data_IF_802978126370
#
_entry.id   IF_802978126370
#
_cell.length_a   1.000
_cell.length_b   1.000
_cell.length_c   1.000
_cell.angle_alpha   90.00
_cell.angle_beta   90.00
_cell.angle_gamma   90.00
#
_symmetry.space_group_name_H-M   'P 1'
#
loop_
_entity.id
_entity.type
_entity.pdbx_description
1 polymer ?
#
# COMPACT_ATOMS: atom_id res chain seq x y z
N UNK A 1 -45.84 -3.75 1.03
CA UNK A 1 -44.15 -3.81 1.64
C UNK A 1 -43.27 -2.97 0.20
N UNK A 2 -42.92 -2.01 0.98
CA UNK A 2 -41.83 -1.15 -0.56
C UNK A 2 -41.06 -1.88 -0.67
N UNK A 3 -40.34 -2.99 -1.21
CA UNK A 3 -39.02 -2.72 -1.96
C UNK A 3 -38.50 -1.88 -2.18
N UNK A 4 -37.31 -1.37 -1.57
CA UNK A 4 -36.32 -0.18 -2.10
C UNK A 4 -35.02 -0.83 -2.59
N UNK A 5 -35.54 -1.26 -3.97
CA UNK A 5 -34.18 -1.48 -4.94
C UNK A 5 -33.25 0.15 -5.24
N UNK A 6 -32.67 -0.17 -4.05
CA UNK A 6 -31.38 0.95 -4.63
C UNK A 6 -30.17 0.39 -5.79
N UNK A 7 -30.94 0.78 -6.65
CA UNK A 7 -30.17 0.75 -7.86
C UNK A 7 -29.47 1.91 -8.28
N UNK A 8 -28.19 1.80 -7.25
CA UNK A 8 -27.41 3.19 -7.84
C UNK A 8 -26.22 2.92 -9.14
N UNK A 9 -27.14 3.56 -9.82
CA UNK A 9 -26.12 2.73 -10.81
C UNK A 9 -25.06 3.76 -11.12
N UNK A 10 -23.62 3.15 -11.00
CA UNK A 10 -22.51 3.95 -11.34
C UNK A 10 -22.14 4.66 -12.31
N UNK A 11 -21.65 5.93 -11.92
CA UNK A 11 -21.61 6.61 -13.24
C UNK A 11 -20.76 6.51 -14.29
N UNK A 12 -20.77 6.60 -15.04
CA UNK A 12 -20.59 5.60 -17.00
C UNK A 12 -18.66 5.92 -16.49
N UNK A 13 -18.39 6.80 -16.13
CA UNK A 13 -16.99 7.21 -16.22
C UNK A 13 -16.47 6.46 -15.15
N UNK A 14 -16.78 6.33 -14.00
CA UNK A 14 -16.56 5.13 -12.89
C UNK A 14 -16.09 3.93 -13.81
N UNK A 15 -17.11 3.34 -14.34
CA UNK A 15 -17.36 2.07 -15.17
C UNK A 15 -16.31 1.90 -16.11
N UNK A 16 -16.45 3.14 -16.83
CA UNK A 16 -14.89 3.17 -18.05
C UNK A 16 -13.59 2.81 -17.42
N UNK A 17 -13.18 3.96 -16.06
CA UNK A 17 -12.34 3.70 -15.35
C UNK A 17 -11.76 2.53 -14.65
N UNK A 18 -12.71 2.11 -14.53
CA UNK A 18 -12.85 0.43 -13.61
C UNK A 18 -12.56 -0.58 -14.85
N UNK A 19 -13.04 -1.06 -16.15
CA UNK A 19 -12.97 -1.75 -17.10
C UNK A 19 -11.65 -1.44 -17.39
N UNK A 20 -11.07 -0.15 -17.91
CA UNK A 20 -9.43 -0.01 -18.41
C UNK A 20 -8.33 -0.09 -17.32
N UNK A 21 -8.78 -0.03 -15.94
CA UNK A 21 -7.88 -0.86 -14.96
C UNK A 21 -7.69 -2.19 -14.83
N UNK A 22 -8.98 -3.28 -14.87
CA UNK A 22 -9.22 -4.40 -15.00
C UNK A 22 -8.18 -4.70 -16.22
N UNK A 23 -8.43 -4.15 -17.57
CA UNK A 23 -7.96 -4.75 -18.96
C UNK A 23 -6.31 -4.68 -18.71
N UNK A 24 -5.98 -3.34 -17.91
CA UNK A 24 -4.52 -3.57 -17.94
C UNK A 24 -3.95 -4.24 -16.91
N UNK A 25 -4.63 -4.43 -15.94
CA UNK A 25 -4.16 -5.62 -14.98
C UNK A 25 -4.03 -6.92 -15.60
N UNK A 26 -4.97 -7.45 -16.25
CA UNK A 26 -5.00 -8.40 -16.65
C UNK A 26 -3.81 -8.91 -18.03
N UNK A 27 -3.19 -7.76 -18.01
CA UNK A 27 -2.28 -8.01 -19.66
C UNK A 27 -1.03 -8.71 -19.24
N UNK A 28 -0.70 -9.64 -19.91
CA UNK A 28 0.64 -10.00 -20.12
C UNK A 28 1.62 -9.50 -19.26
N UNK A 29 2.09 -8.44 -19.72
CA UNK A 29 2.63 -7.62 -19.07
C UNK A 29 2.99 -7.07 -17.37
N UNK A 30 1.55 -7.29 -16.34
CA UNK A 30 1.51 -6.90 -15.55
C UNK A 30 1.19 -8.60 -14.86
N UNK A 31 0.77 -10.00 -15.43
CA UNK A 31 0.40 -11.02 -14.84
C UNK A 31 1.98 -11.73 -14.60
N UNK A 32 2.70 -11.16 -15.39
CA UNK A 32 4.10 -11.86 -15.98
C UNK A 32 4.77 -11.29 -14.40
N UNK A 33 4.75 -10.01 -14.26
CA UNK A 33 5.48 -9.60 -12.63
C UNK A 33 4.80 -10.04 -11.44
N UNK A 34 5.25 -11.04 -10.70
CA UNK A 34 4.95 -12.41 -9.98
C UNK A 34 5.11 -11.11 -8.04
N UNK A 35 5.93 -9.75 -8.32
CA UNK A 35 6.04 -9.08 -7.51
C UNK A 35 4.74 -8.43 -7.30
N UNK A 36 3.95 -7.91 -8.31
CA UNK A 36 2.94 -7.22 -8.65
C UNK A 36 1.51 -7.87 -8.21
N UNK A 37 1.98 -9.27 -8.76
CA UNK A 37 0.41 -9.86 -8.69
C UNK A 37 0.33 -10.59 -7.13
N UNK A 38 1.49 -10.60 -6.28
CA UNK A 38 2.01 -10.76 -4.74
C UNK A 38 0.92 -10.36 -4.46
N UNK A 39 1.31 -8.77 -4.47
CA UNK A 39 0.93 -7.09 -4.49
C UNK A 39 -0.74 -7.42 -4.01
N UNK A 40 -1.10 -7.42 -5.47
CA UNK A 40 -3.09 -7.23 -5.38
C UNK A 40 -3.44 -8.47 -4.83
N UNK A 41 -3.01 -9.63 -4.63
CA UNK A 41 -3.38 -10.76 -3.63
C UNK A 41 -3.58 -10.31 -2.61
N UNK A 42 -2.48 -10.25 -1.81
CA UNK A 42 -2.58 -9.67 -0.80
C UNK A 42 -3.05 -8.67 -0.31
N UNK A 43 -3.25 -7.77 -0.99
CA UNK A 43 -4.53 -6.43 -1.08
C UNK A 43 -5.27 -6.85 -0.43
N UNK A 44 -6.37 -7.48 -1.59
CA UNK A 44 -7.36 -8.55 -1.34
C UNK A 44 -7.28 -8.92 -0.75
N UNK A 45 -6.97 -9.85 -0.03
CA UNK A 45 -7.05 -10.94 1.22
C UNK A 45 -6.95 -9.33 2.36
N UNK A 46 -6.20 -8.97 2.50
CA UNK A 46 -6.21 -8.10 3.28
C UNK A 46 -8.10 -7.52 3.79
N UNK A 47 -8.42 -7.27 2.52
CA UNK A 47 -9.69 -6.88 2.53
C UNK A 47 -11.19 -7.71 3.04
N UNK A 48 -10.60 -8.84 3.27
CA UNK A 48 -11.45 -9.64 3.72
C UNK A 48 -11.30 -10.03 5.35
N UNK A 49 -10.14 -10.01 5.86
CA UNK A 49 -9.79 -9.69 7.04
C UNK A 49 -10.57 -9.29 7.91
N UNK A 50 -10.91 -9.56 8.67
CA UNK A 50 -12.13 -9.23 10.46
C UNK A 50 -10.97 -8.57 11.30
N UNK A 51 -10.14 -9.32 11.11
CA UNK A 51 -9.21 -8.78 12.55
C UNK A 51 -8.23 -7.39 12.15
N UNK A 52 -7.70 -6.35 12.54
CA UNK A 52 -6.81 -5.69 12.12
C UNK A 52 -5.60 -5.89 12.05
N UNK A 53 -5.04 -6.70 13.14
CA UNK A 53 -3.36 -7.15 13.16
C UNK A 53 -3.63 -8.46 11.34
N UNK A 54 -4.25 -9.40 11.24
CA UNK A 54 -4.00 -10.16 10.02
C UNK A 54 -3.54 -9.20 8.38
N UNK A 55 -5.25 -7.90 8.86
CA UNK A 55 -5.29 -6.42 8.23
C UNK A 55 -4.14 -6.40 7.44
N UNK A 56 -3.53 -5.59 8.89
CA UNK A 56 -2.35 -5.30 8.55
C UNK A 56 -0.65 -5.76 8.52
N UNK A 57 -0.62 -7.29 8.47
CA UNK A 57 0.25 -7.76 8.10
C UNK A 57 0.28 -8.50 6.44
N UNK A 58 -1.50 -8.65 5.99
CA UNK A 58 -1.15 -8.87 4.19
C UNK A 58 -1.09 -7.67 3.93
N UNK A 59 -1.28 -6.44 4.46
CA UNK A 59 -0.94 -4.70 3.66
C UNK A 59 0.65 -5.12 3.68
N UNK A 60 0.77 -5.04 4.72
CA UNK A 60 2.64 -5.02 4.38
C UNK A 60 3.22 -5.83 3.59
N UNK A 61 3.19 -7.38 3.64
CA UNK A 61 3.40 -8.45 2.13
C UNK A 61 3.44 -7.84 1.59
N UNK A 62 2.25 -6.99 0.61
CA UNK A 62 1.53 -6.63 -0.54
C UNK A 62 3.07 -5.30 -0.39
N UNK A 63 3.16 -4.42 0.81
CA UNK A 63 4.26 -3.32 0.28
C UNK A 63 6.13 -4.06 0.36
N UNK A 64 5.84 -4.97 0.65
CA UNK A 64 7.28 -5.76 0.96
C UNK A 64 7.35 -6.13 -0.41
N UNK A 65 6.48 -6.90 -1.16
CA UNK A 65 6.72 -7.16 -2.27
C UNK A 65 6.44 -6.03 -3.66
N UNK A 66 5.98 -4.57 -3.45
CA UNK A 66 6.34 -3.67 -4.35
C UNK A 66 7.44 -3.14 -4.21
N UNK A 67 8.14 -2.67 -2.99
CA UNK A 67 9.30 -2.16 -2.80
C UNK A 67 10.10 -2.63 -2.34
N UNK A 68 10.71 -4.23 -2.18
CA UNK A 68 11.79 -5.18 -1.74
C UNK A 68 11.85 -5.65 -2.68
N UNK A 69 13.35 -5.65 -3.35
CA UNK A 69 14.07 -6.38 -4.21
C UNK A 69 14.62 -7.58 -3.56
N UNK A 70 14.59 -8.61 -4.41
CA UNK A 70 15.60 -10.20 -3.64
C UNK A 70 16.68 -9.94 -3.15
N UNK A 71 17.39 -9.08 -3.73
CA UNK A 71 19.12 -8.71 -3.12
C UNK A 71 19.58 -8.17 -1.89
N UNK A 72 18.46 -8.55 -0.80
CA UNK A 72 18.70 -7.28 0.01
C UNK A 72 18.10 -7.59 1.57
N UNK A 73 19.39 -8.28 2.47
CA UNK A 73 19.09 -8.69 3.40
C UNK A 73 19.07 -7.64 4.69
N UNK A 74 20.27 -6.53 4.17
CA UNK A 74 20.04 -5.62 5.38
C UNK A 74 19.12 -4.31 5.10
N UNK A 75 18.51 -4.09 6.22
CA UNK A 75 17.82 -2.72 6.67
C UNK A 75 16.58 -2.26 5.54
N UNK A 76 15.74 -3.47 5.50
CA UNK A 76 14.60 -3.99 4.99
C UNK A 76 13.40 -2.84 5.43
N UNK A 77 13.15 -2.42 6.34
CA UNK A 77 12.21 -1.63 7.12
C UNK A 77 12.69 -0.20 6.82
N UNK A 78 13.82 0.39 6.65
CA UNK A 78 13.92 1.08 5.97
C UNK A 78 14.13 1.81 4.71
N UNK A 79 14.61 0.50 3.60
CA UNK A 79 14.22 0.86 2.27
C UNK A 79 12.79 0.56 2.05
N UNK A 80 11.67 -0.11 2.79
CA UNK A 80 10.59 -0.10 2.73
C UNK A 80 9.49 1.22 2.92
N UNK A 81 10.23 1.72 3.86
CA UNK A 81 9.95 3.29 4.24
C UNK A 81 10.07 4.18 3.11
N UNK A 82 11.40 4.65 2.78
CA UNK A 82 12.02 5.06 1.37
C UNK A 82 11.24 5.02 0.38
N UNK A 83 11.17 3.98 -0.22
CA UNK A 83 10.59 3.59 -1.45
C UNK A 83 9.41 3.83 -1.49
N UNK A 84 8.87 3.42 -0.58
CA UNK A 84 7.10 3.57 -0.42
C UNK A 84 6.85 5.45 -0.53
N UNK A 85 7.31 6.01 0.75
CA UNK A 85 7.55 7.73 -0.05
C UNK A 85 7.91 8.42 -1.36
N UNK A 86 9.05 7.57 -1.52
CA UNK A 86 9.66 8.22 -3.08
C UNK A 86 8.61 7.81 -4.42
N UNK A 87 7.54 7.14 -4.03
CA UNK A 87 6.64 6.60 -5.04
C UNK A 87 5.93 7.23 -4.93
N UNK A 88 4.76 7.20 -3.53
CA UNK A 88 3.77 8.14 -3.40
C UNK A 88 3.89 9.72 -3.50
N UNK A 89 4.70 9.90 -3.34
CA UNK A 89 4.73 11.71 -3.16
C UNK A 89 5.92 12.52 -3.62
N UNK A 90 5.89 13.51 -4.69
CA UNK A 90 6.94 14.40 -4.57
C UNK A 90 7.10 15.12 -3.69
N UNK A 91 6.33 15.53 -2.41
CA UNK A 91 5.91 16.53 -1.71
C UNK A 91 6.97 16.49 -0.68
N UNK A 92 7.92 17.05 -0.30
CA UNK A 92 8.68 16.52 1.39
C UNK A 92 7.68 16.31 2.31
N UNK A 93 6.83 16.91 2.35
CA UNK A 93 6.22 17.01 3.69
C UNK A 93 5.05 15.63 3.98
N UNK A 94 4.82 15.50 3.08
CA UNK A 94 4.01 13.95 2.53
C UNK A 94 4.87 12.84 2.61
N UNK A 95 5.91 13.24 2.04
CA UNK A 95 6.94 11.81 1.58
C UNK A 95 7.53 11.61 3.17
N UNK A 96 7.79 12.50 4.09
CA UNK A 96 8.27 12.50 5.15
C UNK A 96 6.71 11.63 6.24
N UNK A 97 5.98 12.08 6.45
CA UNK A 97 4.44 11.64 6.31
C UNK A 97 4.58 10.17 6.06
N UNK A 98 4.63 9.88 5.32
CA UNK A 98 4.14 8.40 4.27
C UNK A 98 5.41 7.40 4.97
N UNK A 99 6.96 8.00 5.35
CA UNK A 99 7.79 7.22 5.76
C UNK A 99 7.85 6.96 7.11
N UNK A 100 7.03 7.61 7.89
CA UNK A 100 6.89 7.51 9.51
C UNK A 100 5.54 6.92 9.61
N UNK A 101 4.78 6.68 9.06
CA UNK A 101 3.16 5.89 8.84
C UNK A 101 4.20 4.19 8.12
N UNK A 102 4.96 3.90 7.55
CA UNK A 102 5.31 3.08 6.29
C UNK A 102 6.41 2.38 7.77
N UNK A 103 6.87 3.31 8.55
CA UNK A 103 7.55 2.95 9.96
C UNK A 103 6.76 1.87 11.14
N UNK A 104 6.27 2.76 11.65
CA UNK A 104 4.50 2.46 12.01
C UNK A 104 4.20 0.83 12.13
N UNK A 105 3.43 1.37 10.98
CA UNK A 105 3.07 -0.06 10.13
C UNK A 105 4.60 -1.38 9.94
N UNK A 106 5.27 -1.20 9.97
CA UNK A 106 5.89 -2.12 10.00
C UNK A 106 6.38 -2.91 11.08
N UNK A 107 6.46 -1.72 12.31
CA UNK A 107 6.48 -1.74 13.92
C UNK A 107 5.61 -2.75 14.33
N UNK A 108 4.17 -2.12 13.51
CA UNK A 108 3.20 -3.18 14.25
C UNK A 108 3.12 -5.00 13.67
N UNK A 109 3.31 -4.88 12.29
CA UNK A 109 3.58 -6.47 11.67
C UNK A 109 4.31 -6.90 12.41
N UNK A 110 5.80 -6.47 13.06
CA UNK A 110 6.68 -7.47 13.29
C UNK A 110 6.13 -7.12 14.81
N UNK A 111 5.32 -6.79 15.36
CA UNK A 111 4.89 -7.07 16.74
C UNK A 111 4.35 -8.07 17.24
N UNK A 112 3.08 -7.94 15.90
CA UNK A 112 2.59 -9.48 15.96
C UNK A 112 3.03 -10.44 15.43
N UNK A 113 3.95 -10.68 14.55
CA UNK A 113 4.38 -11.90 14.45
C UNK A 113 5.43 -12.41 15.68
N UNK A 114 5.96 -11.22 16.02
CA UNK A 114 7.37 -11.54 17.09
C UNK A 114 6.18 -12.21 18.35
N UNK A 115 5.16 -11.72 18.39
CA UNK A 115 4.36 -11.97 19.87
C UNK A 115 5.15 -10.78 21.10
N UNK A 116 5.57 -9.55 20.13
CA UNK A 116 6.29 -8.36 20.76
C UNK A 116 5.27 -7.93 22.70
N UNK A 117 6.59 -7.99 23.31
CA UNK A 117 5.38 -7.11 24.72
C UNK A 117 5.07 -5.78 24.38
N UNK A 118 5.59 -5.02 22.95
CA UNK A 118 5.62 -3.57 22.85
C UNK A 118 4.82 -3.14 21.89
N UNK A 119 3.49 -4.08 21.53
CA UNK A 119 2.64 -4.01 20.39
C UNK A 119 1.53 -2.98 21.16
N UNK A 120 1.45 -2.74 22.56
CA UNK A 120 0.80 -1.89 22.87
C UNK A 120 1.28 -0.61 23.30
N UNK A 121 2.68 -0.91 22.90
CA UNK A 121 3.12 0.95 22.93
C UNK A 121 3.43 1.30 22.01
N UNK A 122 2.75 0.75 21.17
CA UNK A 122 3.49 1.00 18.97
C UNK A 122 1.59 1.63 18.96
N UNK A 123 0.62 0.72 19.29
CA UNK A 123 -0.93 0.99 19.10
C UNK A 123 -0.60 2.36 19.84
N UNK A 124 -0.87 2.63 21.01
CA UNK A 124 -0.88 4.05 21.89
C UNK A 124 -0.54 5.06 20.80
N UNK A 125 0.96 4.99 20.29
CA UNK A 125 1.88 5.90 19.74
C UNK A 125 0.75 6.47 18.34
N UNK A 126 0.26 5.42 17.73
CA UNK A 126 -0.35 5.67 16.49
C UNK A 126 -1.61 6.41 17.12
N UNK A 127 -2.76 6.10 18.28
CA UNK A 127 -3.56 6.61 18.49
C UNK A 127 -2.99 8.28 18.73
N UNK A 128 -2.42 8.36 19.82
CA UNK A 128 -1.45 9.33 19.93
C UNK A 128 -1.45 10.49 19.05
N UNK A 129 -0.72 10.10 17.72
CA UNK A 129 -0.73 10.62 16.46
C UNK A 129 -2.18 10.95 15.24
N UNK A 130 -2.69 10.41 15.42
CA UNK A 130 -4.13 10.05 14.51
C UNK A 130 -5.30 11.46 15.39
N UNK A 131 -5.10 12.08 14.49
CA UNK A 131 -6.79 12.52 15.00
C UNK A 131 -7.81 12.34 14.44
N UNK A 132 -8.36 11.62 15.38
CA UNK A 132 -9.74 10.77 15.18
C UNK A 132 -10.74 11.55 14.40
N UNK A 133 -11.37 11.48 13.24
CA UNK A 133 -11.81 12.10 12.11
C UNK A 133 -13.93 11.58 12.86
N UNK A 134 -13.44 10.42 13.02
CA UNK A 134 -14.76 9.50 13.75
C UNK A 134 -14.84 9.49 15.29
N UNK A 135 -14.38 9.47 15.67
CA UNK A 135 -13.84 9.82 16.81
C UNK A 135 -12.57 9.07 18.02
N UNK A 136 -12.09 8.98 18.89
CA UNK A 136 -10.70 8.47 19.34
C UNK A 136 -10.92 7.09 19.50
N UNK A 137 -12.14 6.30 19.76
CA UNK A 137 -11.43 5.00 19.19
C UNK A 137 -11.54 4.10 18.09
N UNK A 138 -11.24 5.06 17.17
CA UNK A 138 -11.41 4.55 15.69
C UNK A 138 -10.27 4.90 15.00
N UNK A 139 -8.76 5.81 16.12
CA UNK A 139 -7.80 5.81 15.43
C UNK A 139 -6.80 4.87 14.76
N UNK A 140 -6.46 3.87 15.50
CA UNK A 140 -5.83 2.49 14.75
C UNK A 140 -6.70 2.21 13.41
N UNK A 141 -8.08 2.33 13.64
CA UNK A 141 -8.43 1.63 12.13
C UNK A 141 -7.91 3.13 10.89
N UNK A 142 -8.27 4.13 11.87
CA UNK A 142 -8.18 5.16 10.54
C UNK A 142 -6.52 5.12 9.88
N UNK A 143 -5.68 4.89 10.51
CA UNK A 143 -4.37 4.25 10.75
C UNK A 143 -4.18 3.58 9.46
N UNK A 144 -4.96 2.21 9.87
CA UNK A 144 -4.92 1.02 8.77
C UNK A 144 -5.95 1.44 7.61
N UNK A 145 -6.69 1.64 7.22
CA UNK A 145 -7.30 2.72 6.10
C UNK A 145 -6.05 3.34 5.32
N UNK A 146 -5.72 4.22 5.79
CA UNK A 146 -4.27 5.26 5.43
C UNK A 146 -3.34 4.56 4.65
N UNK A 147 -2.79 3.44 5.29
CA UNK A 147 -1.86 2.25 4.84
C UNK A 147 -2.41 1.38 4.09
N UNK A 148 -3.84 1.18 3.44
CA UNK A 148 -4.39 0.38 2.99
C UNK A 148 -4.51 1.12 1.74
N UNK A 149 -4.94 2.53 1.62
CA UNK A 149 -4.28 3.72 0.74
C UNK A 149 -3.28 3.31 0.25
N UNK A 150 -1.81 3.70 1.21
CA UNK A 150 -1.12 3.67 0.13
C UNK A 150 -0.37 2.57 -0.49
N UNK A 151 -1.23 1.61 -0.48
CA UNK A 151 -0.89 0.49 -1.08
C UNK A 151 -2.06 0.15 -1.95
N UNK A 152 -3.12 0.51 -2.22
CA UNK A 152 -4.03 0.93 -3.22
C UNK A 152 -3.22 1.73 -4.31
N UNK A 153 -3.10 2.76 -4.22
CA UNK A 153 -1.72 3.70 -4.75
C UNK A 153 -0.64 3.04 -5.54
N UNK A 154 -0.35 2.55 -4.59
CA UNK A 154 0.93 1.85 -5.37
C UNK A 154 0.70 0.63 -6.13
N UNK A 155 0.12 -0.36 -5.84
CA UNK A 155 -0.58 -1.23 -6.58
C UNK A 155 -1.17 -0.48 -8.21
N UNK A 156 -1.99 0.87 -7.99
CA UNK A 156 -2.09 1.08 -9.22
C UNK A 156 -1.57 2.01 -10.00
N UNK A 157 -0.39 2.56 -9.59
CA UNK A 157 0.74 2.75 -10.29
C UNK A 157 1.75 2.10 -10.71
N UNK A 158 1.79 1.17 -10.25
CA UNK A 158 2.67 -0.16 -10.61
C UNK A 158 1.80 -0.79 -11.97
N UNK A 159 0.92 -1.11 -11.86
CA UNK A 159 0.10 -1.78 -12.87
C UNK A 159 -0.14 -1.43 -14.08
N UNK A 160 -0.27 0.54 -13.98
CA UNK A 160 0.00 1.54 -15.14
C UNK A 160 1.55 1.48 -15.68
N UNK A 161 2.46 1.84 -15.13
CA UNK A 161 4.04 1.78 -15.49
C UNK A 161 4.08 -0.02 -15.86
N UNK A 162 3.67 -1.04 -15.75
CA UNK A 162 4.19 -2.05 -16.12
C UNK A 162 3.21 -2.26 -17.56
N UNK A 163 1.89 -1.78 -17.32
CA UNK A 163 1.10 -1.82 -18.97
C UNK A 163 1.78 -0.78 -20.25
N UNK A 164 2.60 0.08 -19.40
CA UNK A 164 3.32 0.89 -20.66
C UNK A 164 4.33 1.10 -20.49
N UNK A 165 5.03 0.39 -20.28
CA UNK A 165 6.42 -0.38 -20.14
C UNK A 165 6.67 -1.49 -20.13
N UNK A 166 6.27 -2.27 -21.21
CA UNK A 166 6.56 -3.61 -20.40
C UNK A 166 8.18 -4.72 -20.37
N UNK A 167 8.70 -3.90 -20.94
CA UNK A 167 9.67 -4.32 -22.05
C UNK A 167 10.93 -3.82 -20.75
N UNK A 168 10.33 -2.97 -19.41
CA UNK A 168 11.22 -2.38 -18.88
C UNK A 168 12.02 -3.14 -17.20
N UNK A 169 13.12 -3.42 -17.22
CA UNK A 169 13.63 -4.26 -16.19
C UNK A 169 15.18 -3.29 -15.45
N UNK A 170 14.88 -3.21 -14.06
CA UNK A 170 13.72 -3.18 -13.50
C UNK A 170 12.69 -2.38 -13.48
N UNK A 171 11.13 -2.52 -13.00
CA UNK A 171 10.16 -1.84 -13.65
C UNK A 171 10.31 -0.41 -12.68
N UNK A 172 10.89 -0.42 -11.33
CA UNK A 172 11.54 0.83 -11.00
C UNK A 172 12.72 0.43 -10.52
N UNK A 173 13.70 1.59 -10.58
CA UNK A 173 15.05 1.91 -10.22
C UNK A 173 15.20 2.62 -9.24
N UNK A 174 14.68 1.90 -8.04
CA UNK A 174 15.04 2.34 -6.34
C UNK A 174 15.99 3.46 -6.03
N UNK A 175 17.48 2.61 -6.51
CA UNK A 175 18.51 3.52 -6.50
C UNK A 175 18.90 4.76 -7.19
N UNK A 176 18.24 4.97 -8.62
CA UNK A 176 17.90 6.08 -8.60
C UNK A 176 17.36 6.67 -8.66
N UNK A 177 16.14 6.08 -7.70
CA UNK A 177 14.71 7.08 -7.76
C UNK A 177 15.53 7.79 -6.10
N UNK A 178 16.13 7.03 -5.18
CA UNK A 178 16.57 7.88 -3.81
C UNK A 178 18.03 8.72 -4.32
N UNK A 179 18.56 8.70 -5.16
CA UNK A 179 19.90 9.76 -5.78
C UNK A 179 18.77 11.30 -6.38
N UNK A 180 17.49 11.28 -6.36
CA UNK A 180 17.14 12.48 -7.13
C UNK A 180 17.32 12.35 -8.61
N UNK A 181 17.81 11.75 -9.40
CA UNK A 181 18.38 12.02 -10.57
C UNK A 181 17.14 11.49 -11.87
N UNK A 182 16.11 11.75 -11.04
CA UNK A 182 14.26 12.07 -12.05
C UNK A 182 14.69 13.25 -12.64
N UNK A 183 15.10 13.66 -13.45
CA UNK A 183 15.01 15.13 -14.69
C UNK A 183 13.52 15.00 -15.13
N UNK A 184 12.69 16.41 -14.59
CA UNK A 184 11.80 16.75 -14.86
C UNK A 184 11.42 16.81 -16.74
#
# INVERSE_FOLDING_TARGET
MPQAQYKEELSNDYKDALINLWTKFNSENVLSRKRIITAARRFSLAHERHDWEDRIIDLLIAGEALFLSEQNEGELTHRLRLHAALFLSSESADRKRIFDDMGLAYGLRSGIVHGSADLTKRIRKIEDLEVGQFGDEYRLREFIFRIQEYIRLSIFRMVMLASENPDQHPLVDWERRALGSDGH
#
